data_IF_607385056855
#
_entry.id   IF_607385056855
#
_cell.length_a   1.000
_cell.length_b   1.000
_cell.length_c   1.000
_cell.angle_alpha   90.00
_cell.angle_beta   90.00
_cell.angle_gamma   90.00
#
_symmetry.space_group_name_H-M   'P 1'
#
loop_
_entity.id
_entity.type
_entity.pdbx_description
1 polymer ?
#
# COMPACT_ATOMS: atom_id res chain seq x y z
N UNK A 1 -20.51 -20.51 -19.93
CA UNK A 1 -19.26 -20.86 -18.92
C UNK A 1 -18.91 -18.89 -18.78
N UNK A 2 -18.89 -18.87 -17.03
CA UNK A 2 -18.46 -17.62 -17.03
C UNK A 2 -16.85 -17.23 -16.93
N UNK A 3 -16.08 -16.43 -17.40
CA UNK A 3 -14.87 -16.76 -16.91
C UNK A 3 -14.58 -15.40 -16.89
N UNK A 4 -13.85 -15.11 -15.57
CA UNK A 4 -13.94 -13.34 -15.71
C UNK A 4 -12.74 -12.56 -16.99
N UNK A 5 -13.09 -11.07 -17.61
CA UNK A 5 -12.82 -10.40 -18.47
C UNK A 5 -11.70 -10.05 -18.41
N UNK A 6 -11.39 -9.71 -16.71
CA UNK A 6 -10.42 -8.68 -16.24
C UNK A 6 -9.42 -9.83 -15.54
N UNK A 7 -8.23 -9.32 -15.65
CA UNK A 7 -6.87 -10.07 -14.67
C UNK A 7 -7.47 -9.44 -13.39
N UNK A 8 -7.45 -10.54 -12.43
CA UNK A 8 -7.65 -10.28 -11.03
C UNK A 8 -6.07 -9.09 -10.04
N UNK A 9 -5.12 -9.13 -10.82
CA UNK A 9 -4.04 -8.34 -10.50
C UNK A 9 -4.25 -6.97 -11.16
N UNK A 10 -4.91 -6.68 -12.13
CA UNK A 10 -5.56 -5.14 -12.66
C UNK A 10 -6.54 -4.62 -11.43
N UNK A 11 -7.58 -5.39 -11.35
CA UNK A 11 -8.25 -5.25 -10.51
C UNK A 11 -8.39 -4.59 -8.92
N UNK A 12 -7.21 -5.48 -8.66
CA UNK A 12 -6.82 -5.64 -7.10
C UNK A 12 -6.04 -4.11 -6.39
N UNK A 13 -5.16 -4.42 -8.13
CA UNK A 13 -4.64 -2.23 -7.74
C UNK A 13 -5.31 -1.22 -7.93
N UNK A 14 -6.34 -1.38 -8.79
CA UNK A 14 -7.51 -0.32 -8.92
C UNK A 14 -8.02 0.08 -8.27
N UNK A 15 -8.79 -0.94 -7.49
CA UNK A 15 -9.44 -1.41 -6.30
C UNK A 15 -8.79 -0.40 -4.96
N UNK A 16 -7.26 -0.82 -4.94
CA UNK A 16 -6.40 -0.28 -3.64
C UNK A 16 -6.33 1.00 -3.96
N UNK A 17 -6.09 1.63 -5.02
CA UNK A 17 -5.78 2.80 -5.48
C UNK A 17 -7.27 3.56 -4.77
N UNK A 18 -8.31 3.17 -5.26
CA UNK A 18 -9.70 4.04 -5.40
C UNK A 18 -9.91 4.00 -3.71
N UNK A 19 -9.95 2.90 -2.58
CA UNK A 19 -9.70 2.55 -1.53
C UNK A 19 -9.07 3.80 -0.72
N UNK A 20 -7.75 3.86 -1.08
CA UNK A 20 -7.07 4.70 -0.16
C UNK A 20 -7.12 6.17 -0.81
N UNK A 21 -7.51 6.42 -1.64
CA UNK A 21 -8.18 7.82 -1.99
C UNK A 21 -9.74 8.06 -1.52
N UNK A 22 -10.41 7.25 -1.28
CA UNK A 22 -11.93 7.55 -0.83
C UNK A 22 -11.60 7.82 1.14
N UNK A 23 -11.07 6.57 1.49
CA UNK A 23 -10.74 6.64 2.65
C UNK A 23 -9.26 7.49 3.76
N UNK A 24 -8.32 7.58 2.80
CA UNK A 24 -7.12 8.41 2.94
C UNK A 24 -6.65 9.62 2.55
N UNK A 25 -7.84 10.03 1.23
CA UNK A 25 -7.90 11.09 0.75
C UNK A 25 -6.31 11.28 -0.41
N UNK A 26 -5.75 10.02 -0.75
CA UNK A 26 -4.97 9.72 -1.57
C UNK A 26 -3.57 9.42 -0.57
N UNK A 27 -3.61 9.09 0.38
CA UNK A 27 -2.30 9.87 1.43
C UNK A 27 -1.93 8.64 1.69
N UNK A 28 -1.10 7.49 1.90
CA UNK A 28 -0.91 6.33 2.53
C UNK A 28 -0.04 6.48 4.04
N UNK A 29 0.30 7.42 4.33
CA UNK A 29 0.85 8.15 5.42
C UNK A 29 0.01 7.73 6.71
N UNK A 30 -1.38 8.05 6.69
CA UNK A 30 -2.64 7.73 7.77
C UNK A 30 -2.72 6.55 7.48
N UNK A 31 -2.55 5.64 6.62
CA UNK A 31 -2.66 4.15 7.04
C UNK A 31 -1.56 3.66 7.55
N UNK A 32 -0.60 3.70 7.11
CA UNK A 32 0.58 3.28 8.09
C UNK A 32 0.48 3.93 9.50
N UNK A 33 0.31 4.98 9.74
CA UNK A 33 0.39 5.44 11.11
C UNK A 33 -1.16 4.54 11.86
N UNK A 34 -2.11 4.36 11.50
CA UNK A 34 -3.07 3.53 11.54
C UNK A 34 -2.68 2.09 12.43
N UNK A 35 -1.74 1.46 11.30
CA UNK A 35 -1.12 0.14 11.68
C UNK A 35 -0.41 0.23 12.95
N UNK A 36 0.56 1.38 12.91
CA UNK A 36 1.97 1.86 14.24
C UNK A 36 0.90 2.44 15.19
N UNK A 37 0.08 2.99 15.72
CA UNK A 37 -0.83 3.17 16.65
C UNK A 37 -1.00 1.86 17.06
N UNK A 38 -1.97 0.91 16.37
CA UNK A 38 -2.80 -0.43 16.77
C UNK A 38 -1.55 -1.59 16.91
N UNK A 39 -0.27 -1.23 17.11
CA UNK A 39 0.87 -2.41 17.73
C UNK A 39 0.81 -3.54 16.12
N UNK A 40 0.24 -3.13 15.30
CA UNK A 40 0.01 -4.30 13.89
C UNK A 40 1.29 -4.23 13.40
N UNK A 41 2.05 -3.58 13.52
CA UNK A 41 3.50 -3.30 12.87
C UNK A 41 4.32 -4.04 13.53
N UNK A 42 4.85 -5.03 12.94
CA UNK A 42 6.19 -5.47 13.81
C UNK A 42 7.44 -4.62 13.19
N UNK A 43 8.56 -4.86 14.37
CA UNK A 43 9.89 -4.20 13.85
C UNK A 43 10.07 -4.42 12.11
N UNK A 44 10.25 -6.07 11.80
CA UNK A 44 9.90 -6.00 10.84
C UNK A 44 9.46 -5.57 9.31
N UNK A 45 8.29 -5.26 9.88
CA UNK A 45 7.24 -4.95 8.49
C UNK A 45 7.73 -2.95 8.33
N UNK A 46 8.03 -2.59 9.78
CA UNK A 46 8.91 -1.45 9.53
C UNK A 46 10.04 -1.30 8.98
N UNK A 47 10.87 -1.93 9.26
CA UNK A 47 12.15 -2.05 8.36
C UNK A 47 11.74 -2.43 7.07
N UNK A 48 11.16 -3.13 6.36
CA UNK A 48 11.10 -3.55 5.09
C UNK A 48 10.45 -2.46 4.51
N UNK A 49 9.36 -1.22 5.33
CA UNK A 49 8.77 -0.07 4.70
C UNK A 49 10.04 1.02 4.88
N UNK A 50 10.55 1.04 5.59
CA UNK A 50 11.90 1.88 5.23
C UNK A 50 12.77 1.52 4.62
N UNK A 51 13.20 0.20 4.22
CA UNK A 51 14.21 0.02 2.85
C UNK A 51 13.06 0.18 1.49
N UNK A 52 11.69 -0.18 1.34
CA UNK A 52 11.50 0.54 0.16
C UNK A 52 11.27 1.63 0.11
N UNK A 53 11.53 2.71 1.06
CA UNK A 53 11.29 3.90 0.48
C UNK A 53 12.92 4.50 -0.03
N UNK A 54 14.05 4.02 0.85
CA UNK A 54 15.42 4.46 0.83
C UNK A 54 15.40 3.81 -0.46
N UNK A 55 15.20 2.65 -1.14
CA UNK A 55 15.20 2.24 -2.68
C UNK A 55 14.78 3.10 -3.59
N UNK A 56 13.38 3.50 -3.43
CA UNK A 56 12.50 4.76 -4.75
C UNK A 56 13.42 5.64 -4.07
N UNK A 57 13.68 6.01 -3.27
CA UNK A 57 14.60 7.30 -3.11
C UNK A 57 15.91 7.59 -4.04
N UNK A 58 16.77 6.25 -3.68
CA UNK A 58 17.60 6.37 -4.39
C UNK A 58 17.35 6.10 -6.17
N UNK A 59 16.63 5.32 -6.43
CA UNK A 59 16.21 5.15 -7.71
C UNK A 59 15.69 6.50 -8.26
N UNK A 60 15.17 7.75 -7.38
CA UNK A 60 15.38 9.01 -8.03
C UNK A 60 16.03 9.99 -7.97
N UNK A 61 17.56 9.60 -7.46
CA UNK A 61 18.61 10.16 -7.67
C UNK A 61 19.25 10.09 -8.85
#
# INVERSE_FOLDING_TARGET
NYTPCIAREEYTLKESQSFIERFFNGRIAPLVSGFAKSEQLSQHDIDELKKVIDDWEKQQK
#
